data_IF_294605031992
#
_entry.id   IF_294605031992
#
_cell.length_a   1.000
_cell.length_b   1.000
_cell.length_c   1.000
_cell.angle_alpha   90.00
_cell.angle_beta   90.00
_cell.angle_gamma   90.00
#
_symmetry.space_group_name_H-M   'P 1'
#
loop_
_entity.id
_entity.type
_entity.pdbx_description
1 polymer ?
#
# COMPACT_ATOMS: atom_id res chain seq x y z
N UNK A 1 -5.13 -10.82 21.48
CA UNK A 1 -5.04 -10.54 20.03
C UNK A 1 -3.53 -9.38 19.77
N UNK A 2 -3.00 -9.83 18.21
CA UNK A 2 -1.92 -9.10 17.86
C UNK A 2 -2.13 -7.38 17.49
N UNK A 3 -1.55 -6.85 17.61
CA UNK A 3 -1.61 -5.46 16.77
C UNK A 3 -1.32 -5.44 15.12
N UNK A 4 -2.11 -4.82 14.21
CA UNK A 4 -1.56 -4.24 13.21
C UNK A 4 0.33 -3.73 12.98
N UNK A 5 0.53 -4.58 11.63
CA UNK A 5 1.74 -4.40 11.32
C UNK A 5 1.89 -2.43 11.38
N UNK A 6 2.94 -1.98 11.83
CA UNK A 6 2.95 -0.14 12.20
C UNK A 6 3.25 0.18 10.71
N UNK A 7 2.42 0.60 9.76
CA UNK A 7 3.07 1.20 8.38
C UNK A 7 4.26 2.19 8.15
N UNK A 8 4.11 3.24 9.43
CA UNK A 8 5.56 3.79 9.40
C UNK A 8 6.82 3.16 9.48
N UNK A 9 6.53 2.21 10.59
CA UNK A 9 7.89 1.23 10.50
C UNK A 9 8.18 0.29 9.58
N UNK A 10 7.02 -0.40 9.03
CA UNK A 10 7.59 -0.63 7.80
C UNK A 10 8.08 -0.46 6.31
N UNK A 11 7.24 0.89 6.27
CA UNK A 11 8.14 1.90 5.00
C UNK A 11 9.21 2.67 5.63
N UNK A 12 9.77 2.49 6.46
CA UNK A 12 10.66 3.53 6.99
C UNK A 12 11.77 3.46 6.21
N UNK A 13 12.17 2.46 5.46
CA UNK A 13 13.45 2.16 4.78
C UNK A 13 13.48 2.86 3.39
N UNK A 14 11.91 2.92 2.86
CA UNK A 14 11.65 3.46 1.58
C UNK A 14 11.46 4.60 1.50
N UNK A 15 10.78 5.87 2.47
CA UNK A 15 9.97 6.81 2.54
C UNK A 15 11.41 7.74 1.65
N UNK A 16 10.88 8.52 0.87
CA UNK A 16 11.99 9.46 0.14
C UNK A 16 11.02 10.51 0.05
N UNK A 17 11.48 12.01 -0.02
CA UNK A 17 11.38 12.88 -0.50
C UNK A 17 10.43 14.03 0.65
N UNK A 18 9.46 15.02 -0.11
CA UNK A 18 9.24 15.65 1.57
C UNK A 18 8.82 15.45 2.45
N UNK A 19 8.65 15.91 3.69
CA UNK A 19 8.15 15.18 5.13
C UNK A 19 6.26 15.24 4.75
N UNK A 20 5.95 16.23 3.55
CA UNK A 20 4.30 15.75 3.11
C UNK A 20 4.13 15.08 2.30
N UNK A 21 5.33 14.66 1.40
CA UNK A 21 4.70 13.27 0.39
C UNK A 21 4.83 12.04 1.28
N UNK A 22 5.98 12.17 2.51
CA UNK A 22 5.90 11.07 3.24
C UNK A 22 4.76 10.41 4.23
N UNK A 23 4.12 11.56 4.89
CA UNK A 23 3.15 11.64 5.53
C UNK A 23 1.76 11.02 4.48
N UNK A 24 1.46 11.51 3.35
CA UNK A 24 0.41 10.87 2.34
C UNK A 24 0.62 9.36 2.17
N UNK A 25 2.08 9.37 1.81
CA UNK A 25 2.11 7.75 1.63
C UNK A 25 1.78 6.91 2.46
N UNK A 26 2.07 7.24 3.75
CA UNK A 26 1.64 6.71 5.11
C UNK A 26 -0.03 6.41 5.51
N UNK A 27 -0.13 7.40 5.21
CA UNK A 27 -1.63 7.67 4.88
C UNK A 27 -2.19 6.47 4.31
N UNK A 28 -2.29 7.25 2.73
CA UNK A 28 -2.71 5.87 2.04
C UNK A 28 -2.38 4.52 2.02
N UNK A 29 -1.00 4.09 2.76
CA UNK A 29 -0.89 2.77 3.32
C UNK A 29 -1.53 2.16 4.03
N UNK A 30 -1.84 2.80 5.07
CA UNK A 30 -2.79 2.68 6.24
C UNK A 30 -4.44 2.49 5.57
N UNK A 31 -4.62 3.16 4.68
CA UNK A 31 -6.16 3.26 4.34
C UNK A 31 -6.28 1.76 3.22
N UNK A 32 -4.83 1.45 2.63
CA UNK A 32 -5.06 0.19 1.72
C UNK A 32 -4.68 -0.93 2.61
N UNK A 33 -4.48 -0.97 3.77
CA UNK A 33 -3.78 -2.25 5.21
C UNK A 33 -5.30 -2.09 5.85
N UNK A 34 -5.80 -1.40 5.63
CA UNK A 34 -7.34 -1.47 6.45
C UNK A 34 -8.18 -1.98 5.42
N UNK A 35 -8.33 -1.65 4.01
CA UNK A 35 -9.04 -2.33 3.42
C UNK A 35 -8.87 -3.65 2.86
N UNK A 36 -7.78 -3.72 3.05
CA UNK A 36 -7.29 -5.38 2.40
C UNK A 36 -7.13 -6.46 3.61
N UNK A 37 -7.84 -5.82 4.84
CA UNK A 37 -7.49 -6.47 6.31
C UNK A 37 -8.98 -6.90 6.10
N UNK A 38 -10.15 -5.57 6.14
CA UNK A 38 -11.55 -5.91 5.82
C UNK A 38 -11.88 -7.21 4.65
N UNK A 39 -11.01 -6.96 3.52
CA UNK A 39 -11.63 -8.14 2.55
C UNK A 39 -10.80 -9.40 2.25
N UNK A 40 -9.84 -9.46 2.90
CA UNK A 40 -9.01 -10.59 3.25
C UNK A 40 -8.51 -10.84 4.92
N UNK A 41 -8.57 -10.34 5.48
CA UNK A 41 -8.01 -10.86 6.70
C UNK A 41 -6.60 -10.44 7.12
N UNK A 42 -6.18 -9.53 6.45
CA UNK A 42 -4.79 -9.60 5.99
C UNK A 42 -4.24 -8.30 6.55
N UNK A 43 -3.92 -8.32 7.85
CA UNK A 43 -3.33 -6.42 7.58
C UNK A 43 -1.98 -6.33 8.19
N UNK A 44 -1.32 -7.40 7.68
CA UNK A 44 0.23 -7.71 7.83
C UNK A 44 0.60 -7.68 6.27
N UNK A 45 1.20 -6.16 5.76
CA UNK A 45 1.99 -6.39 4.66
C UNK A 45 2.84 -7.42 4.21
N UNK A 46 3.51 -8.34 5.01
CA UNK A 46 4.24 -9.11 4.65
C UNK A 46 3.56 -10.30 4.15
N UNK A 47 2.51 -10.69 4.44
CA UNK A 47 1.48 -11.61 4.13
C UNK A 47 1.14 -11.27 2.59
N UNK A 48 1.13 -9.76 2.00
CA UNK A 48 0.01 -9.62 1.18
C UNK A 48 0.74 -10.00 -0.74
N UNK A 49 -0.15 -10.64 -1.15
CA UNK A 49 0.16 -11.11 -2.65
C UNK A 49 -0.14 -9.91 -3.72
N UNK A 50 0.41 -10.12 -4.82
CA UNK A 50 0.06 -9.16 -5.88
C UNK A 50 -1.67 -8.97 -6.24
N UNK A 51 -2.47 -9.59 -5.94
CA UNK A 51 -4.01 -9.83 -6.26
C UNK A 51 -4.00 -9.08 -5.64
N UNK A 52 -4.05 -8.87 -3.63
CA UNK A 52 -4.33 -8.23 -2.94
C UNK A 52 -4.43 -6.54 -3.07
N UNK A 53 -2.90 -6.56 -3.89
CA UNK A 53 -2.59 -4.73 -4.43
C UNK A 53 -3.49 -4.75 -5.62
N UNK A 54 -3.61 -5.58 -6.52
CA UNK A 54 -4.62 -5.13 -7.69
C UNK A 54 -5.95 -4.79 -7.33
N UNK A 55 -6.75 -5.87 -6.21
CA UNK A 55 -7.94 -5.52 -6.26
C UNK A 55 -8.28 -4.16 -5.63
N UNK A 56 -7.46 -3.91 -4.56
CA UNK A 56 -7.14 -2.11 -4.12
C UNK A 56 -7.27 -1.30 -5.49
N UNK A 57 -6.60 -2.03 -6.29
CA UNK A 57 -6.06 -0.39 -7.48
C UNK A 57 -7.56 -0.21 -8.25
N UNK A 58 -7.39 -1.69 -8.66
CA UNK A 58 -8.70 -1.42 -9.66
C UNK A 58 -10.29 -1.93 -8.98
N UNK A 59 -10.33 -2.22 -8.15
CA UNK A 59 -11.65 -2.39 -7.64
C UNK A 59 -12.16 -1.51 -6.36
N UNK A 60 -10.89 -1.29 -5.33
CA UNK A 60 -11.51 -0.62 -4.13
C UNK A 60 -11.14 0.85 -4.84
N UNK A 61 -10.93 0.98 -5.50
CA UNK A 61 -10.90 2.44 -6.27
C UNK A 61 -11.24 2.88 -7.69
N UNK A 62 -12.04 1.76 -8.16
CA UNK A 62 -12.63 1.95 -9.15
C UNK A 62 -13.68 3.33 -9.84
N UNK A 63 -13.91 4.13 -8.41
CA UNK A 63 -14.88 5.21 -9.14
C UNK A 63 -13.87 6.48 -8.41
N UNK A 64 -12.32 6.12 -7.54
CA UNK A 64 -11.85 7.45 -7.65
C UNK A 64 -11.33 8.25 -9.26
N UNK A 65 -10.82 9.51 -8.83
CA UNK A 65 -10.47 9.70 -9.98
C UNK A 65 -9.10 9.56 -10.49
N UNK A 66 -8.59 9.80 -11.59
CA UNK A 66 -7.12 8.83 -12.05
C UNK A 66 -6.03 9.75 -11.70
N UNK A 67 -5.94 10.61 -10.85
CA UNK A 67 -5.25 11.43 -9.95
C UNK A 67 -4.94 10.39 -8.77
N UNK A 68 -6.06 10.27 -8.11
CA UNK A 68 -6.25 9.51 -6.94
C UNK A 68 -5.57 8.10 -6.93
N UNK A 69 -6.35 7.66 -7.93
CA UNK A 69 -5.61 6.19 -8.33
C UNK A 69 -3.99 6.39 -8.37
N UNK A 70 -3.37 7.11 -9.29
CA UNK A 70 -2.06 7.45 -9.46
C UNK A 70 -1.09 7.60 -8.27
N UNK A 71 -1.71 8.25 -7.51
CA UNK A 71 -1.03 8.14 -6.01
C UNK A 71 -1.27 7.17 -5.10
N UNK A 72 -1.81 6.37 -5.17
CA UNK A 72 -2.07 4.93 -4.69
C UNK A 72 -1.45 4.23 -5.33
N UNK A 73 -1.20 4.38 -6.64
CA UNK A 73 -0.18 3.43 -7.01
C UNK A 73 0.90 3.30 -7.13
N UNK A 74 1.41 4.84 -6.84
CA UNK A 74 2.85 5.02 -6.35
C UNK A 74 3.55 4.59 -4.83
N UNK A 75 2.38 4.34 -4.10
CA UNK A 75 1.98 4.22 -2.85
C UNK A 75 2.76 2.40 -3.18
N UNK A 76 1.30 1.87 -3.34
CA UNK A 76 1.83 0.58 -3.82
C UNK A 76 2.99 0.15 -4.36
N UNK A 77 3.95 0.80 -5.05
CA UNK A 77 4.88 0.40 -5.66
C UNK A 77 6.05 0.52 -4.31
N UNK A 78 6.19 1.39 -3.47
CA UNK A 78 6.80 1.18 -2.04
C UNK A 78 6.31 0.27 -0.98
N UNK A 79 5.38 0.05 -1.38
CA UNK A 79 4.85 -1.23 -0.67
C UNK A 79 5.69 -2.67 -1.00
N UNK A 80 5.77 -2.37 -2.21
CA UNK A 80 6.36 -4.08 -2.93
C UNK A 80 7.64 -3.73 -3.13
N UNK A 81 8.50 -2.48 -3.04
CA UNK A 81 9.74 -2.43 -2.87
C UNK A 81 10.11 -2.71 -1.46
N UNK A 82 9.39 -2.53 -0.64
CA UNK A 82 9.76 -2.80 0.47
C UNK A 82 9.59 -4.42 0.75
N UNK A 83 9.07 -5.20 0.23
CA UNK A 83 8.82 -6.68 0.00
C UNK A 83 9.68 -6.80 -0.69
N UNK A 84 10.50 -6.82 -1.66
CA UNK A 84 11.27 -6.95 -2.49
C UNK A 84 10.88 -7.52 -3.73
N UNK A 85 9.64 -7.26 -4.05
CA UNK A 85 9.33 -7.54 -5.48
C UNK A 85 8.64 -7.24 -6.39
N UNK A 86 8.98 -5.82 -6.65
CA UNK A 86 9.00 -4.64 -7.78
C UNK A 86 8.87 -5.34 -9.32
N UNK A 87 9.56 -6.37 -9.37
CA UNK A 87 9.65 -6.55 -10.84
C UNK A 87 7.65 -7.15 -10.45
N UNK A 88 7.35 -7.89 -9.78
CA UNK A 88 6.38 -8.32 -10.11
C UNK A 88 5.05 -7.76 -10.67
N UNK A 89 5.22 -6.31 -9.98
CA UNK A 89 4.38 -5.27 -10.16
C UNK A 89 4.42 -4.28 -11.66
N UNK A 90 5.85 -4.40 -11.95
CA UNK A 90 6.34 -3.93 -13.56
C UNK A 90 5.95 -4.72 -14.55
N UNK A 91 5.70 -6.30 -14.56
CA UNK A 91 4.93 -6.93 -15.33
C UNK A 91 3.59 -6.77 -15.71
#
# INVERSE_FOLDING_TARGET
>A
MSKPIDMALFLSGVLTGSKATQQRHLRQARIMQAAIQQRWQRDNPWTWQLKHLRWFLTQHLKDNTDATRYYYRLTALLLWKRLGRVRELLM
#
